data_IF_442266796326
#
_entry.id   IF_442266796326
#
_cell.length_a   1.000
_cell.length_b   1.000
_cell.length_c   1.000
_cell.angle_alpha   90.00
_cell.angle_beta   90.00
_cell.angle_gamma   90.00
#
_symmetry.space_group_name_H-M   'P 1'
#
loop_
_entity.id
_entity.type
_entity.pdbx_description
1 polymer ?
#
# COMPACT_ATOMS: atom_id res chain seq x y z
N UNK A 1 -22.18 4.00 -15.15
CA UNK A 1 -22.38 2.75 -16.18
C UNK A 1 -23.18 1.63 -15.55
N UNK A 2 -23.22 0.62 -16.85
CA UNK A 2 -24.16 -0.61 -16.64
C UNK A 2 -24.26 -1.76 -16.06
N UNK A 3 -22.66 -1.87 -16.23
CA UNK A 3 -22.23 -3.15 -15.76
C UNK A 3 -20.67 -3.37 -14.94
N UNK A 4 -20.60 -3.88 -14.32
CA UNK A 4 -18.70 -4.40 -13.77
C UNK A 4 -18.26 -4.74 -14.90
N UNK A 5 -17.11 -3.75 -15.08
CA UNK A 5 -15.86 -4.31 -16.16
C UNK A 5 -15.48 -5.61 -15.82
N UNK A 6 -14.87 -6.37 -17.14
CA UNK A 6 -14.17 -7.83 -16.93
C UNK A 6 -12.31 -7.30 -16.57
N UNK A 7 -12.08 -8.33 -15.86
CA UNK A 7 -10.33 -7.66 -15.73
C UNK A 7 -9.90 -8.02 -16.96
N UNK A 8 -10.71 -8.64 -17.88
CA UNK A 8 -9.60 -9.57 -19.33
C UNK A 8 -9.52 -7.44 -20.12
N UNK A 9 -10.80 -7.14 -20.04
CA UNK A 9 -10.98 -5.49 -20.16
C UNK A 9 -10.31 -4.22 -20.44
N UNK A 10 -10.03 -4.53 -18.41
CA UNK A 10 -9.15 -3.57 -18.21
C UNK A 10 -7.90 -4.15 -18.65
N UNK A 11 -7.07 -5.16 -18.67
CA UNK A 11 -5.78 -5.60 -18.82
C UNK A 11 -5.94 -5.09 -20.69
N UNK A 12 -6.79 -5.27 -21.71
CA UNK A 12 -6.46 -4.35 -22.86
C UNK A 12 -6.34 -3.37 -22.86
N UNK A 13 -6.03 -2.56 -21.74
CA UNK A 13 -5.96 -1.14 -21.77
C UNK A 13 -4.99 -0.97 -20.71
N UNK A 14 -4.58 -1.63 -19.70
CA UNK A 14 -3.67 -1.04 -18.54
C UNK A 14 -2.43 -1.98 -19.28
N UNK A 15 -2.49 -3.22 -19.83
CA UNK A 15 -0.96 -3.66 -20.41
C UNK A 15 -0.19 -3.16 -21.03
N UNK A 16 -1.04 -2.27 -22.05
CA UNK A 16 0.00 -1.74 -22.98
C UNK A 16 0.76 -0.59 -22.44
N UNK A 17 0.21 0.10 -21.54
CA UNK A 17 0.88 1.42 -20.64
C UNK A 17 1.74 1.23 -19.43
N UNK A 18 1.87 0.28 -18.52
CA UNK A 18 2.81 0.31 -17.85
C UNK A 18 3.53 -1.38 -17.36
N UNK A 19 2.42 -2.68 -18.71
CA UNK A 19 2.93 -3.89 -18.12
C UNK A 19 1.96 -4.44 -17.46
N UNK A 20 1.30 -3.32 -16.22
CA UNK A 20 0.71 -4.21 -15.12
C UNK A 20 -0.93 -4.52 -15.42
N UNK A 21 -0.86 -5.66 -14.48
CA UNK A 21 -2.19 -6.56 -15.15
C UNK A 21 -2.98 -6.39 -13.07
N UNK A 22 -4.59 -6.72 -13.47
CA UNK A 22 -5.65 -7.17 -12.25
C UNK A 22 -5.70 -8.62 -12.74
N UNK A 23 -5.30 -9.11 -11.45
CA UNK A 23 -5.35 -10.49 -11.53
C UNK A 23 -6.24 -10.92 -10.22
N UNK A 24 -7.25 -11.64 -10.96
CA UNK A 24 -8.45 -12.00 -10.09
C UNK A 24 -7.87 -12.71 -9.01
N UNK A 25 -8.13 -12.95 -7.77
CA UNK A 25 -7.88 -13.06 -6.39
C UNK A 25 -9.64 -13.53 -5.56
N UNK A 26 -9.31 -15.06 -4.66
CA UNK A 26 -10.12 -15.14 -3.76
C UNK A 26 -10.24 -14.60 -2.64
N UNK A 27 -10.45 -13.74 -2.07
CA UNK A 27 -10.25 -13.26 -0.50
C UNK A 27 -8.86 -13.19 -0.31
N UNK A 28 -8.62 -13.05 1.15
CA UNK A 28 -7.21 -12.76 1.89
C UNK A 28 -6.07 -12.88 0.73
N UNK A 29 -5.21 -12.22 0.76
CA UNK A 29 -3.45 -12.60 -0.10
C UNK A 29 -2.15 -12.23 1.13
N UNK A 30 -1.71 -13.27 1.29
CA UNK A 30 -0.83 -13.19 2.14
C UNK A 30 0.51 -11.75 1.63
N UNK A 31 0.63 -10.99 3.09
CA UNK A 31 1.37 -9.95 2.50
C UNK A 31 2.56 -9.69 1.46
N UNK A 32 3.52 -10.49 1.75
CA UNK A 32 4.76 -10.84 0.43
C UNK A 32 3.90 -11.80 -0.54
N UNK A 33 3.15 -12.10 -0.52
CA UNK A 33 2.49 -13.03 -1.79
C UNK A 33 1.98 -11.69 -2.80
N UNK A 34 1.33 -10.79 -1.98
CA UNK A 34 0.23 -9.44 -2.46
C UNK A 34 1.63 -8.46 -3.20
N UNK A 35 2.95 -8.66 -2.63
CA UNK A 35 3.46 -7.67 -2.88
C UNK A 35 4.99 -7.96 -3.74
N UNK A 36 4.61 -9.69 -3.75
CA UNK A 36 5.41 -10.54 -4.96
C UNK A 36 4.87 -10.29 -6.53
N UNK A 37 3.67 -9.86 -5.84
CA UNK A 37 2.54 -9.82 -7.44
C UNK A 37 3.00 -8.38 -8.05
N UNK A 38 2.72 -7.80 -7.07
CA UNK A 38 2.84 -5.89 -7.23
C UNK A 38 4.51 -6.00 -8.28
N UNK A 39 5.41 -6.91 -7.70
CA UNK A 39 6.54 -6.40 -8.14
C UNK A 39 6.88 -7.29 -9.54
N UNK A 40 5.98 -8.22 -9.74
CA UNK A 40 5.78 -8.55 -10.90
C UNK A 40 4.62 -7.91 -11.82
N UNK A 41 4.36 -6.77 -11.16
CA UNK A 41 3.19 -5.99 -12.20
C UNK A 41 1.60 -6.85 -12.26
N UNK A 42 1.48 -7.34 -11.41
CA UNK A 42 0.56 -8.35 -11.04
C UNK A 42 -0.60 -7.62 -10.19
N UNK A 43 -1.49 -7.13 -10.24
CA UNK A 43 -2.29 -6.37 -9.20
C UNK A 43 -3.41 -7.51 -8.73
N UNK A 44 -2.98 -7.98 -7.63
CA UNK A 44 -4.25 -9.00 -7.09
C UNK A 44 -5.24 -7.99 -6.91
N UNK A 45 -6.42 -8.49 -7.56
CA UNK A 45 -7.79 -7.71 -7.33
C UNK A 45 -8.94 -9.08 -7.33
N UNK A 46 -9.67 -8.48 -6.20
CA UNK A 46 -11.03 -9.24 -5.38
C UNK A 46 -11.80 -8.92 -6.76
N UNK A 47 -13.11 -10.15 -6.85
CA UNK A 47 -13.67 -10.33 -7.74
C UNK A 47 -15.22 -10.14 -6.86
N UNK A 48 -15.33 -9.95 -5.84
CA UNK A 48 -16.51 -9.78 -4.90
C UNK A 48 -17.17 -8.34 -5.35
N UNK A 49 -18.55 -7.97 -4.88
CA UNK A 49 -19.04 -6.67 -5.06
C UNK A 49 -19.44 -6.52 -3.62
N UNK A 50 -19.39 -5.33 -2.99
CA UNK A 50 -20.28 -4.76 -1.96
C UNK A 50 -21.99 -4.70 -1.97
N UNK A 51 -22.31 -5.20 -1.24
CA UNK A 51 -23.92 -4.59 -0.64
C UNK A 51 -23.92 -3.20 -0.89
N UNK A 52 -25.23 -2.68 -2.14
CA UNK A 52 -25.46 -1.57 -2.24
C UNK A 52 -26.12 -1.05 -1.24
N UNK A 53 -26.75 -1.29 0.02
CA UNK A 53 -27.00 -0.59 1.62
C UNK A 53 -25.60 0.01 1.93
N UNK A 54 -24.20 -0.19 1.22
CA UNK A 54 -22.95 0.09 2.25
C UNK A 54 -21.93 0.50 1.46
N UNK A 55 -22.55 1.80 0.71
CA UNK A 55 -21.80 2.07 -0.36
C UNK A 55 -20.56 2.95 0.59
N UNK A 56 -20.50 3.39 1.19
CA UNK A 56 -19.68 4.55 2.04
C UNK A 56 -18.67 3.94 2.87
N UNK A 57 -18.86 2.24 3.11
CA UNK A 57 -17.90 2.14 3.81
C UNK A 57 -17.95 0.60 4.08
N UNK A 58 -16.55 -0.03 3.50
CA UNK A 58 -16.34 -1.23 3.61
C UNK A 58 -15.19 -2.01 4.85
N UNK A 59 -15.09 -2.88 5.92
CA UNK A 59 -13.97 -3.31 6.68
C UNK A 59 -12.83 -3.91 5.44
N UNK A 60 -13.12 -4.45 4.23
CA UNK A 60 -12.37 -5.59 3.38
C UNK A 60 -12.82 -4.96 1.91
N UNK A 61 -11.48 -4.96 1.27
CA UNK A 61 -11.48 -4.14 -0.40
C UNK A 61 -12.49 -5.17 -1.28
N UNK A 62 -12.81 -4.31 -2.33
CA UNK A 62 -14.45 -5.17 -3.38
C UNK A 62 -14.00 -4.63 -4.81
N UNK A 63 -14.27 -5.53 -5.44
CA UNK A 63 -13.89 -5.03 -6.69
C UNK A 63 -13.82 -3.57 -7.25
N UNK A 64 -14.97 -3.00 -6.94
CA UNK A 64 -14.98 -1.38 -7.09
C UNK A 64 -13.72 -0.56 -6.54
N UNK A 65 -13.15 -1.17 -5.22
CA UNK A 65 -12.34 -0.35 -4.50
C UNK A 65 -10.98 -0.75 -5.31
N UNK A 66 -10.92 -1.68 -6.21
CA UNK A 66 -9.61 -2.25 -6.70
C UNK A 66 -9.81 -1.88 -8.00
N UNK A 67 -10.49 -1.58 -8.72
CA UNK A 67 -10.85 -1.32 -10.05
C UNK A 67 -11.36 0.22 -10.61
N UNK A 68 -11.64 0.30 -9.16
CA UNK A 68 -11.86 2.45 -9.11
C UNK A 68 -10.82 3.14 -8.74
N UNK A 69 -10.33 2.42 -7.48
CA UNK A 69 -9.28 3.46 -7.06
C UNK A 69 -7.77 2.82 -7.34
N UNK A 70 -7.20 1.88 -7.54
CA UNK A 70 -6.34 1.35 -7.73
C UNK A 70 -5.80 1.45 -9.73
N UNK A 71 -6.44 0.65 -10.49
CA UNK A 71 -6.25 0.34 -11.43
C UNK A 71 -5.72 1.97 -12.33
N UNK A 72 -6.58 3.01 -11.99
CA UNK A 72 -6.25 4.41 -13.03
C UNK A 72 -5.00 4.79 -12.31
N UNK A 73 -4.68 4.73 -11.33
CA UNK A 73 -3.15 5.21 -10.80
C UNK A 73 -2.03 4.13 -11.50
N UNK A 74 -2.22 2.78 -11.77
CA UNK A 74 -1.56 1.99 -12.49
C UNK A 74 -1.48 2.04 -13.81
N UNK A 75 -2.07 2.98 -14.06
CA UNK A 75 -1.88 3.59 -15.70
C UNK A 75 -0.62 4.78 -15.76
N UNK A 76 -0.19 5.32 -14.66
CA UNK A 76 1.01 6.14 -14.85
C UNK A 76 2.55 5.26 -14.64
N UNK A 77 3.05 5.30 -15.60
CA UNK A 77 4.62 4.55 -15.80
C UNK A 77 5.41 4.83 -14.27
N UNK A 78 5.52 6.58 -13.71
CA UNK A 78 5.79 6.62 -12.34
C UNK A 78 5.62 5.68 -10.79
N UNK A 79 4.17 6.27 -10.59
CA UNK A 79 3.38 5.33 -10.15
C UNK A 79 3.83 3.75 -10.24
N UNK A 80 3.37 3.30 -11.29
CA UNK A 80 4.15 1.90 -11.41
C UNK A 80 5.06 1.39 -11.00
N UNK A 81 5.91 2.11 -11.53
CA UNK A 81 7.80 2.05 -10.88
C UNK A 81 7.56 2.31 -9.58
N UNK A 82 7.32 2.59 -8.85
CA UNK A 82 6.71 3.04 -7.33
C UNK A 82 6.37 1.54 -6.57
N UNK A 83 5.05 0.76 -7.07
CA UNK A 83 4.84 -0.21 -6.87
C UNK A 83 5.52 -1.00 -6.67
N UNK A 84 6.31 -1.43 -7.99
CA UNK A 84 7.31 -2.38 -8.19
C UNK A 84 8.66 -2.47 -7.34
N UNK A 85 9.36 -0.97 -7.23
CA UNK A 85 10.05 -1.13 -5.84
C UNK A 85 9.49 -1.01 -4.70
N UNK A 86 8.63 -1.14 -4.30
CA UNK A 86 8.20 -1.40 -2.98
C UNK A 86 7.82 -3.04 -3.09
N UNK A 87 7.20 -3.59 -3.86
CA UNK A 87 7.82 -5.29 -3.96
C UNK A 87 9.49 -5.65 -3.95
N UNK A 88 10.21 -4.94 -4.77
CA UNK A 88 11.18 -5.33 -4.50
C UNK A 88 11.98 -4.91 -2.98
N UNK A 89 11.37 -4.13 -2.30
CA UNK A 89 11.59 -3.88 -1.06
C UNK A 89 11.12 -4.83 0.12
N UNK A 90 9.93 -5.71 -0.31
CA UNK A 90 9.71 -6.44 0.69
C UNK A 90 10.43 -7.95 0.26
N UNK A 91 11.09 -8.28 -0.56
CA UNK A 91 11.64 -9.12 -1.08
C UNK A 91 13.16 -8.97 -0.61
N UNK A 92 13.68 -8.08 -0.71
CA UNK A 92 14.62 -7.45 0.12
C UNK A 92 14.48 -8.09 1.71
N UNK A 93 13.73 -7.29 1.80
CA UNK A 93 13.35 -7.76 3.39
C UNK A 93 13.47 -8.92 4.06
N UNK A 94 12.46 -9.73 3.03
CA UNK A 94 11.92 -11.02 3.51
C UNK A 94 14.05 -11.94 3.13
N UNK A 95 14.68 -11.86 2.32
CA UNK A 95 15.89 -12.33 2.49
C UNK A 95 16.69 -12.19 3.55
N UNK A 96 16.90 -10.42 4.13
CA UNK A 96 17.50 -10.19 4.95
C UNK A 96 17.26 -11.00 5.98
N UNK A 97 16.08 -11.18 6.69
CA UNK A 97 16.11 -11.92 7.96
C UNK A 97 16.13 -13.32 7.82
N UNK A 98 16.85 -14.12 6.46
CA UNK A 98 17.21 -14.93 6.58
C UNK A 98 18.40 -15.12 6.88
N UNK A 99 19.32 -14.31 7.20
CA UNK A 99 20.67 -14.55 8.18
C UNK A 99 20.21 -14.25 9.32
N UNK A 100 19.50 -14.10 9.96
CA UNK A 100 20.08 -13.86 11.37
C UNK A 100 18.91 -15.14 12.26
N UNK A 101 20.27 -16.33 13.01
CA UNK A 101 20.37 -16.85 13.65
C UNK A 101 19.44 -17.52 14.47
N UNK A 102 19.25 -15.97 15.24
CA UNK A 102 17.96 -16.56 16.36
C UNK A 102 16.90 -16.19 16.34
N UNK A 103 15.99 -17.39 16.24
CA UNK A 103 14.80 -17.63 15.72
C UNK A 103 13.58 -16.23 16.46
N UNK A 104 14.15 -16.30 17.82
CA UNK A 104 12.94 -14.79 18.46
C UNK A 104 13.37 -13.27 18.15
N UNK A 105 14.41 -13.59 17.87
CA UNK A 105 14.73 -12.02 17.29
C UNK A 105 14.80 -12.13 15.92
N UNK A 106 14.56 -13.11 14.65
CA UNK A 106 13.96 -12.92 13.75
C UNK A 106 12.72 -12.93 13.47
N UNK A 107 11.74 -13.49 14.14
CA UNK A 107 9.98 -13.27 14.36
C UNK A 107 9.93 -12.30 14.64
N UNK A 108 10.78 -11.13 15.64
CA UNK A 108 10.35 -10.06 16.03
C UNK A 108 10.91 -8.99 15.01
N UNK A 109 11.97 -9.35 14.30
CA UNK A 109 12.72 -8.47 13.32
C UNK A 109 11.58 -8.42 12.15
N UNK A 110 10.52 -8.88 11.84
CA UNK A 110 10.34 -9.34 10.34
C UNK A 110 8.81 -8.88 10.44
N UNK A 111 8.30 -9.08 12.17
CA UNK A 111 6.64 -8.70 12.14
C UNK A 111 7.03 -6.98 11.99
N UNK A 112 8.40 -6.85 13.05
CA UNK A 112 8.66 -5.27 12.66
C UNK A 112 8.51 -4.96 11.43
N UNK A 113 9.13 -5.17 10.75
CA UNK A 113 9.47 -4.66 9.27
C UNK A 113 8.22 -4.79 8.22
N UNK A 114 7.45 -5.67 8.63
CA UNK A 114 5.90 -6.44 8.28
C UNK A 114 5.20 -4.78 8.07
N UNK A 115 5.06 -4.53 9.77
CA UNK A 115 4.32 -3.20 9.96
C UNK A 115 5.05 -1.76 9.96
N UNK A 116 5.95 -1.84 9.81
CA UNK A 116 6.92 -0.38 9.02
C UNK A 116 6.19 -0.42 7.47
N UNK A 117 6.06 -1.86 6.36
CA UNK A 117 5.74 -1.87 4.97
C UNK A 117 4.49 -1.29 5.34
N UNK A 118 3.74 -1.88 6.03
CA UNK A 118 1.70 -1.77 6.18
C UNK A 118 1.71 -0.48 6.35
N UNK A 119 2.38 0.12 7.25
CA UNK A 119 1.99 1.75 7.71
C UNK A 119 2.54 2.84 6.00
N UNK A 120 4.20 2.03 6.28
CA UNK A 120 4.18 2.94 4.78
C UNK A 120 3.24 2.96 3.65
N UNK A 121 2.63 1.97 3.42
CA UNK A 121 1.81 1.13 2.18
C UNK A 121 0.30 2.13 2.29
N UNK A 122 0.00 2.22 3.51
CA UNK A 122 -1.22 2.72 4.03
C UNK A 122 -1.23 4.36 4.01
N UNK A 123 -0.14 4.96 4.77
CA UNK A 123 -0.22 6.12 4.63
C UNK A 123 0.14 7.10 3.06
N UNK A 124 0.91 6.26 2.28
CA UNK A 124 1.28 6.65 1.09
C UNK A 124 0.06 5.96 -0.45
N UNK A 125 0.43 4.66 -0.46
CA UNK A 125 -0.58 3.79 -1.57
C UNK A 125 -2.27 4.39 -1.63
N UNK A 126 -2.51 3.89 -0.20
CA UNK A 126 -3.62 3.52 -0.11
C UNK A 126 -4.94 4.80 0.48
N UNK A 127 -3.75 6.02 1.15
CA UNK A 127 -4.27 7.20 1.83
C UNK A 127 -3.08 7.97 1.52
N UNK A 128 -2.24 7.96 0.77
CA UNK A 128 -1.27 9.02 0.42
C UNK A 128 -2.34 10.50 -0.78
N UNK A 129 -1.97 11.94 0.33
CA UNK A 129 -1.85 13.01 -0.78
C UNK A 129 -0.75 13.27 -1.60
N UNK A 130 -0.91 14.47 -2.34
CA UNK A 130 0.26 14.76 -3.45
C UNK A 130 0.00 16.80 -3.69
N UNK A 131 1.05 16.96 -3.45
CA UNK A 131 1.34 18.58 -3.51
C UNK A 131 0.74 18.95 -4.64
N UNK A 132 0.08 20.39 -5.26
CA UNK A 132 0.34 20.59 -6.38
C UNK A 132 1.09 21.39 -6.58
N UNK A 133 1.52 21.28 -8.16
CA UNK A 133 2.70 22.26 -8.35
C UNK A 133 2.32 24.10 -8.20
N UNK A 134 1.01 24.04 -8.32
CA UNK A 134 0.23 25.82 -8.57
C UNK A 134 0.28 26.17 -7.65
N UNK A 135 0.38 25.91 -6.04
CA UNK A 135 0.17 26.29 -4.60
C UNK A 135 1.14 25.29 -3.55
N UNK A 136 1.79 25.67 -2.75
CA UNK A 136 2.07 24.93 -1.76
C UNK A 136 1.09 25.06 -0.60
N UNK A 137 -0.49 25.03 -0.68
CA UNK A 137 -1.35 24.55 -0.15
C UNK A 137 -2.26 24.24 -0.45
N UNK A 138 -1.75 23.96 -1.92
CA UNK A 138 -3.12 22.67 -2.38
C UNK A 138 -2.81 21.40 -2.33
N UNK A 139 -3.19 20.42 -2.00
CA UNK A 139 -3.22 19.09 -2.42
C UNK A 139 -4.30 18.35 -3.16
N UNK A 140 -3.72 17.35 -3.28
CA UNK A 140 -4.61 16.57 -4.23
C UNK A 140 -4.76 15.12 -3.87
N UNK A 141 -5.51 14.14 -3.96
CA UNK A 141 -5.46 12.63 -3.90
C UNK A 141 -5.37 11.69 -5.34
N UNK A 142 -4.19 10.85 -4.25
CA UNK A 142 -4.05 9.88 -5.23
C UNK A 142 -3.84 8.21 -4.43
N UNK A 143 -4.18 8.36 -3.46
CA UNK A 143 -4.17 7.13 -2.61
C UNK A 143 -5.29 6.54 -3.03
N UNK A 144 -5.02 5.51 -3.18
CA UNK A 144 -6.40 4.08 -3.66
C UNK A 144 -7.79 4.18 -2.94
N UNK A 145 -7.45 3.88 -1.62
CA UNK A 145 -8.61 3.82 -0.41
C UNK A 145 -9.76 5.21 -0.70
N UNK A 146 -8.55 6.60 -0.64
CA UNK A 146 -9.62 7.88 -0.70
C UNK A 146 -9.88 7.85 -2.15
N UNK A 147 -9.44 7.71 -3.19
CA UNK A 147 -10.01 7.52 -4.40
C UNK A 147 -11.32 7.01 -4.71
N UNK A 148 -11.84 5.65 -3.69
CA UNK A 148 -12.78 4.78 -4.03
C UNK A 148 -13.64 5.02 -2.67
N UNK A 149 -13.44 6.33 -2.31
CA UNK A 149 -14.32 6.53 -0.71
C UNK A 149 -15.00 7.64 -1.35
N UNK A 150 -15.94 7.93 -1.90
CA UNK A 150 -16.86 8.99 -1.81
C UNK A 150 -16.86 10.14 -1.12
N UNK A 151 -17.22 9.70 0.12
CA UNK A 151 -17.26 10.73 1.87
C UNK A 151 -16.02 10.97 1.89
N UNK A 152 -14.55 10.13 1.81
CA UNK A 152 -13.29 10.29 2.04
C UNK A 152 -12.23 11.29 1.26
N UNK A 153 -12.78 11.30 0.18
CA UNK A 153 -11.92 11.89 -1.03
C UNK A 153 -12.08 13.39 -0.93
N UNK A 154 -13.35 14.17 -0.48
CA UNK A 154 -14.22 15.54 -0.13
C UNK A 154 -13.25 16.06 1.42
N UNK A 155 -14.00 14.81 2.26
CA UNK A 155 -12.96 15.08 4.18
C UNK A 155 -11.98 14.55 4.00
N UNK A 156 -10.90 14.44 3.02
CA UNK A 156 -9.40 14.55 3.19
C UNK A 156 -8.60 15.85 3.14
N UNK A 157 -9.46 16.63 2.36
CA UNK A 157 -8.92 17.72 1.62
C UNK A 157 -9.55 18.69 2.33
N UNK A 158 -10.68 19.13 2.93
CA UNK A 158 -11.67 20.27 3.26
C UNK A 158 -11.51 20.29 4.78
N UNK A 159 -11.52 19.01 5.12
CA UNK A 159 -11.93 19.21 6.85
C UNK A 159 -10.66 19.70 7.64
N UNK A 160 -11.01 20.23 8.98
CA UNK A 160 -10.03 21.36 9.48
C UNK A 160 -9.58 19.53 10.69
N UNK A 161 -10.72 18.68 10.50
CA UNK A 161 -10.14 17.47 11.59
C UNK A 161 -9.40 16.76 10.98
N UNK A 162 -8.84 16.99 9.90
CA UNK A 162 -7.95 16.13 9.04
C UNK A 162 -6.85 16.48 9.43
N UNK A 163 -5.10 16.05 9.82
CA UNK A 163 -4.12 16.83 10.15
C UNK A 163 -3.13 16.41 8.89
N UNK A 164 -2.51 17.00 7.62
CA UNK A 164 -2.08 16.47 7.14
C UNK A 164 -0.56 17.36 7.24
N UNK A 165 0.16 16.57 6.88
CA UNK A 165 1.96 16.84 7.19
C UNK A 165 2.60 16.42 5.75
N UNK A 166 3.96 16.85 5.58
CA UNK A 166 4.67 15.90 4.82
C UNK A 166 5.14 15.20 4.97
N UNK A 167 5.12 13.73 3.80
CA UNK A 167 5.80 12.78 4.29
C UNK A 167 7.11 12.80 4.86
N UNK A 168 7.21 12.12 6.23
CA UNK A 168 8.29 11.86 7.18
C UNK A 168 8.28 10.21 7.57
N UNK A 169 9.15 9.79 7.10
CA UNK A 169 9.60 8.11 7.29
C UNK A 169 9.15 7.57 8.98
N UNK A 170 10.22 8.41 9.14
CA UNK A 170 9.87 8.21 10.82
C UNK A 170 8.87 8.57 11.16
N UNK A 171 8.04 9.02 10.77
CA UNK A 171 6.72 9.06 11.37
C UNK A 171 5.39 7.90 11.34
N UNK A 172 5.81 8.01 9.58
CA UNK A 172 4.96 7.03 8.90
C UNK A 172 4.97 5.50 9.12
N UNK A 173 6.45 4.85 9.18
CA UNK A 173 6.26 3.56 9.76
C UNK A 173 6.12 3.46 11.24
N UNK A 174 5.54 4.51 12.39
CA UNK A 174 4.99 4.45 13.78
C UNK A 174 4.15 4.85 13.78
N UNK A 175 3.18 5.50 12.91
CA UNK A 175 1.83 5.84 12.58
C UNK A 175 0.72 4.67 13.11
N UNK A 176 0.27 4.50 13.91
CA UNK A 176 -1.01 3.64 13.70
C UNK A 176 -1.90 3.74 12.93
N UNK A 177 -2.71 3.36 12.74
CA UNK A 177 -3.94 3.74 11.58
C UNK A 177 -5.32 2.23 12.24
N UNK A 178 -6.16 3.29 11.47
CA UNK A 178 -7.66 2.20 11.90
C UNK A 178 -8.23 1.90 10.85
N UNK A 179 -8.84 1.15 10.61
CA UNK A 179 -9.45 0.62 9.05
C UNK A 179 -11.24 1.17 8.87
N UNK A 180 -11.70 1.24 10.11
CA UNK A 180 -13.24 1.78 10.66
C UNK A 180 -14.11 2.88 10.91
N UNK A 181 -12.65 3.62 10.27
CA UNK A 181 -13.19 5.15 10.26
C UNK A 181 -12.55 6.36 9.06
N UNK A 182 -12.60 7.22 9.33
CA UNK A 182 -12.24 8.08 8.15
C UNK A 182 -10.62 8.75 8.62
N UNK A 183 -9.73 9.02 8.20
CA UNK A 183 -8.17 8.90 8.67
C UNK A 183 -8.18 10.40 9.22
N UNK A 184 -7.54 10.55 10.38
CA UNK A 184 -7.90 11.84 11.20
C UNK A 184 -6.57 12.22 10.85
N UNK A 185 -5.77 11.83 9.99
CA UNK A 185 -3.86 12.31 9.93
C UNK A 185 -3.81 11.58 8.79
N UNK A 186 -2.77 12.04 7.49
CA UNK A 186 -2.74 12.01 6.44
C UNK A 186 -1.26 12.68 5.98
N UNK A 187 -0.60 11.66 5.33
CA UNK A 187 0.26 12.47 4.71
C UNK A 187 0.85 12.77 3.41
N UNK A 188 1.39 13.91 2.30
CA UNK A 188 1.43 14.10 1.37
C UNK A 188 2.84 13.89 1.12
N UNK A 189 3.20 13.78 -0.31
CA UNK A 189 4.31 13.77 -1.07
C UNK A 189 4.53 14.48 -2.39
N UNK A 190 5.65 15.34 -2.39
CA UNK A 190 5.89 16.34 -3.47
C UNK A 190 5.85 15.79 -5.28
N UNK A 191 5.68 14.68 -5.45
CA UNK A 191 5.74 13.87 -6.42
C UNK A 191 5.71 12.05 -6.45
N UNK A 192 5.69 11.36 -7.54
CA UNK A 192 5.84 9.92 -7.71
C UNK A 192 7.43 9.59 -7.76
N UNK A 193 7.91 10.56 -7.93
CA UNK A 193 9.76 10.77 -7.82
C UNK A 193 10.12 10.54 -6.45
N UNK A 194 9.54 11.60 -5.49
CA UNK A 194 9.43 11.79 -4.51
C UNK A 194 9.33 10.60 -3.26
N UNK A 195 7.66 9.92 -3.82
CA UNK A 195 7.66 8.74 -3.30
C UNK A 195 8.43 7.46 -3.67
N UNK A 196 9.10 7.36 -4.77
CA UNK A 196 9.90 6.34 -4.95
C UNK A 196 10.85 6.29 -4.10
N UNK A 197 11.54 7.64 -4.08
CA UNK A 197 12.95 7.88 -3.07
C UNK A 197 12.67 7.75 -1.42
N UNK A 198 11.30 7.78 -0.99
CA UNK A 198 11.02 7.44 0.07
C UNK A 198 10.58 5.53 0.30
N UNK A 199 10.65 5.08 -0.61
CA UNK A 199 10.54 3.56 -0.46
C UNK A 199 11.99 3.64 -0.64
N UNK A 200 12.68 3.77 -1.63
CA UNK A 200 14.56 3.50 -1.23
C UNK A 200 15.00 3.97 0.42
N UNK A 201 14.64 4.44 0.83
CA UNK A 201 14.68 5.31 1.92
C UNK A 201 13.84 4.08 2.92
N UNK A 202 12.95 3.93 2.70
CA UNK A 202 12.58 2.47 3.65
C UNK A 202 13.44 1.39 3.52
N UNK A 203 13.44 1.18 2.36
CA UNK A 203 14.56 -0.55 2.08
C UNK A 203 15.89 0.05 2.95
N UNK A 204 16.80 0.98 2.62
CA UNK A 204 17.92 1.13 3.26
C UNK A 204 17.54 1.14 5.09
N UNK A 205 16.53 1.67 5.73
CA UNK A 205 16.05 1.50 6.87
C UNK A 205 16.43 0.13 7.87
N UNK A 206 15.63 -0.55 6.26
CA UNK A 206 15.10 -1.82 6.62
C UNK A 206 16.54 -2.43 7.18
N UNK A 207 17.48 -2.19 5.86
CA UNK A 207 18.90 -2.90 6.23
C UNK A 207 19.63 -2.51 7.01
N UNK A 208 19.32 -1.23 7.63
CA UNK A 208 20.24 -0.40 9.12
C UNK A 208 19.59 -0.83 10.24
N UNK A 209 18.72 -1.52 10.42
CA UNK A 209 18.04 -1.88 11.08
C UNK A 209 16.69 -1.26 12.04
N UNK A 210 16.63 0.22 11.82
CA UNK A 210 15.74 1.18 11.46
C UNK A 210 14.49 0.44 11.91
N UNK A 211 13.89 -0.49 11.11
CA UNK A 211 12.50 -0.72 10.95
C UNK A 211 12.62 -1.87 12.06
N UNK A 212 13.71 -2.41 12.66
CA UNK A 212 13.52 -3.85 13.33
C UNK A 212 12.58 -3.74 14.77
N UNK A 213 12.48 -2.46 15.45
CA UNK A 213 11.48 -1.93 16.61
C UNK A 213 10.58 -0.52 16.30
N UNK A 214 9.71 -1.01 15.52
CA UNK A 214 8.63 -0.12 15.05
C UNK A 214 7.69 0.34 16.30
N UNK A 215 7.07 1.78 16.31
CA UNK A 215 5.80 1.01 17.58
C UNK A 215 4.92 0.33 17.40
N UNK A 216 4.83 -0.63 18.30
CA UNK A 216 3.64 -1.47 18.58
C UNK A 216 2.69 -1.38 18.62
N UNK A 217 1.26 -2.31 18.06
CA UNK A 217 -0.21 -2.02 17.42
C UNK A 217 -0.07 -1.98 16.37
N UNK A 218 -1.17 -1.10 16.06
CA UNK A 218 -2.02 -1.50 14.39
C UNK A 218 -0.92 -1.18 13.60
N UNK A 219 -0.80 -2.15 12.25
CA UNK A 219 -1.66 -3.01 12.17
C UNK A 219 -1.21 -4.52 12.78
N UNK A 220 -1.60 -5.10 13.02
CA UNK A 220 -1.69 -6.58 14.02
C UNK A 220 -0.77 -7.46 12.31
N UNK A 221 -0.09 -7.94 12.73
CA UNK A 221 0.70 -8.85 11.78
C UNK A 221 -0.02 -10.50 12.07
N UNK A 222 -0.71 -11.21 11.03
CA UNK A 222 -1.30 -12.74 11.52
C UNK A 222 0.11 -13.39 11.09
N UNK A 223 -0.38 -14.75 11.11
CA UNK A 223 0.59 -15.81 11.18
C UNK A 223 1.00 -16.50 9.30
N UNK A 224 -0.36 -16.16 8.85
CA UNK A 224 0.06 -16.06 7.26
C UNK A 224 0.78 -14.97 6.19
N UNK A 225 0.49 -13.75 6.96
CA UNK A 225 1.56 -12.86 6.52
C UNK A 225 3.16 -13.20 7.10
N UNK A 226 3.06 -13.35 8.28
CA UNK A 226 4.68 -13.80 9.05
C UNK A 226 5.21 -14.45 8.51
N UNK A 227 4.26 -15.84 8.07
CA UNK A 227 4.93 -17.50 7.55
C UNK A 227 5.05 -16.94 6.03
N UNK A 228 4.47 -16.21 5.19
CA UNK A 228 4.45 -15.71 3.40
C UNK A 228 6.06 -15.29 3.64
N UNK A 229 6.60 -14.48 4.61
CA UNK A 229 7.95 -13.30 4.73
C UNK A 229 8.66 -14.47 4.69
N UNK A 230 8.50 -15.57 5.81
CA UNK A 230 9.93 -16.35 5.91
C UNK A 230 10.15 -17.27 5.31
N UNK A 231 9.08 -18.03 4.64
CA UNK A 231 8.97 -19.32 3.47
C UNK A 231 10.08 -18.42 2.18
N UNK A 232 10.65 -17.52 1.90
CA UNK A 232 11.07 -16.78 0.84
C UNK A 232 12.69 -16.70 1.34
N UNK A 233 12.97 -16.15 2.71
CA UNK A 233 14.18 -16.90 3.19
C UNK A 233 14.60 -18.39 2.90
N UNK A 234 13.92 -19.38 3.17
CA UNK A 234 14.27 -20.52 3.49
C UNK A 234 14.19 -21.14 1.87
N UNK A 235 13.98 -20.36 1.01
CA UNK A 235 14.36 -20.72 -0.71
C UNK A 235 15.61 -20.62 -0.73
N UNK A 236 16.51 -19.05 -0.21
CA UNK A 236 17.57 -18.62 -1.34
C UNK A 236 18.79 -19.47 -0.60
#
# INVERSE_FOLDING_TARGET
PDRIPRLEEINQFLEPLTRFRAKAVSGYVPAYVFFDCIRQRDFPTTITIRDGAKLDYLPEPDIFHDVAGHVPMHTDPQFADVLVRFGETARSAALMVGDIKDEQKRLHTIESIIKAMARFFWFSIEFGLMRRPESANALCVYGSGLLSSYGEIEHCIESPDVQRYPFQLEWVVNQYFEIDHYQPLLFFVDSFDHLFGEVERLEQWIHEGKCSNVSPGEPLVNEEDLKSFLEVSSSG
#
